data_IF_719218350786
#
_entry.id   IF_719218350786
#
_cell.length_a   1.000
_cell.length_b   1.000
_cell.length_c   1.000
_cell.angle_alpha   90.00
_cell.angle_beta   90.00
_cell.angle_gamma   90.00
#
_symmetry.space_group_name_H-M   'P 1'
#
loop_
_entity.id
_entity.type
_entity.pdbx_description
1 polymer ?
#
# COMPACT_ATOMS: atom_id res chain seq x y z
N UNK A 1 1.51 2.32 10.12
CA UNK A 1 0.82 1.06 9.65
C UNK A 1 1.09 -0.24 9.46
N UNK A 2 0.73 -0.91 9.40
CA UNK A 2 1.27 -2.29 9.60
C UNK A 2 1.32 -2.59 7.96
N UNK A 3 2.57 -3.38 7.43
CA UNK A 3 3.09 -4.55 6.47
C UNK A 3 2.72 -5.82 6.65
N UNK A 4 2.50 -6.57 5.80
CA UNK A 4 2.85 -7.92 6.10
C UNK A 4 4.05 -8.38 4.39
N UNK A 5 4.83 -8.59 5.48
CA UNK A 5 5.81 -9.56 3.86
C UNK A 5 6.03 -11.43 4.17
N UNK A 6 6.02 -11.37 2.54
CA UNK A 6 6.50 -13.32 2.84
C UNK A 6 7.80 -13.38 1.98
N UNK A 7 8.78 -14.50 2.14
CA UNK A 7 10.09 -14.63 1.61
C UNK A 7 9.83 -14.14 -0.09
N UNK A 8 8.46 -14.45 -0.49
CA UNK A 8 8.85 -14.17 -1.84
C UNK A 8 8.79 -12.85 -2.43
N UNK A 9 8.47 -12.00 -1.18
CA UNK A 9 8.69 -10.20 -1.33
C UNK A 9 9.96 -9.85 -1.29
N UNK A 10 10.72 -11.15 -1.23
CA UNK A 10 12.51 -10.56 -0.82
C UNK A 10 13.18 -9.74 -2.20
N UNK A 11 13.03 -10.96 -3.10
CA UNK A 11 13.12 -9.99 -4.73
C UNK A 11 12.61 -9.21 -5.42
N UNK A 12 11.54 -8.31 -5.00
CA UNK A 12 10.49 -7.87 -5.22
C UNK A 12 11.75 -6.20 -4.81
N UNK A 13 11.74 -6.65 -3.02
CA UNK A 13 11.96 -5.41 -2.50
C UNK A 13 13.65 -5.09 -3.02
N UNK A 14 14.50 -5.70 -3.05
CA UNK A 14 15.69 -5.71 -3.73
C UNK A 14 15.92 -4.80 -5.05
N UNK A 15 14.79 -5.31 -6.15
CA UNK A 15 14.57 -4.17 -6.93
C UNK A 15 14.41 -3.09 -7.36
N UNK A 16 13.04 -3.13 -6.06
CA UNK A 16 12.65 -1.63 -6.19
C UNK A 16 13.43 -1.19 -4.95
N UNK A 17 14.20 -1.24 -4.30
CA UNK A 17 15.33 -0.48 -3.63
C UNK A 17 16.37 0.02 -4.41
N UNK A 18 16.73 -0.89 -5.71
CA UNK A 18 17.67 -0.60 -6.18
C UNK A 18 17.54 0.42 -7.44
N UNK A 19 16.00 0.52 -7.56
CA UNK A 19 15.42 1.88 -8.49
C UNK A 19 15.47 2.96 -7.92
N UNK A 20 15.28 3.04 -6.38
CA UNK A 20 15.14 4.02 -5.39
C UNK A 20 16.08 4.72 -4.99
N UNK A 21 17.48 3.66 -4.82
CA UNK A 21 18.74 3.98 -4.59
C UNK A 21 19.33 3.67 -5.40
N UNK A 22 19.79 3.79 -6.65
CA UNK A 22 20.68 3.38 -7.51
C UNK A 22 22.04 2.93 -7.66
N UNK A 23 22.57 4.25 -6.80
CA UNK A 23 24.16 4.82 -6.70
C UNK A 23 24.20 4.59 -4.97
N UNK A 24 23.56 3.32 -4.31
CA UNK A 24 24.05 2.79 -2.70
C UNK A 24 24.48 1.44 -3.52
N UNK A 25 25.13 0.93 -2.51
CA UNK A 25 25.73 -0.33 -2.09
C UNK A 25 24.76 -1.59 -2.31
N UNK A 26 24.51 -2.63 -3.09
CA UNK A 26 23.87 -3.58 -3.00
C UNK A 26 23.24 -3.91 -1.18
N UNK A 27 24.16 -3.95 -0.93
CA UNK A 27 24.50 -4.70 0.74
C UNK A 27 23.92 -3.37 1.98
N UNK A 28 24.59 -2.45 1.22
CA UNK A 28 24.00 -1.10 2.23
C UNK A 28 21.66 -0.80 2.20
N UNK A 29 21.54 -1.05 0.64
CA UNK A 29 20.22 -0.69 0.63
C UNK A 29 19.26 -1.80 1.47
N UNK A 30 19.91 -3.34 1.47
CA UNK A 30 18.92 -3.97 1.72
C UNK A 30 19.30 -4.25 3.84
N UNK A 31 20.39 -3.73 4.14
CA UNK A 31 20.68 -3.56 5.19
C UNK A 31 19.84 -2.34 6.24
N UNK A 32 19.66 -1.19 5.27
CA UNK A 32 18.60 -0.06 5.55
C UNK A 32 17.11 -0.89 5.58
N UNK A 33 16.95 -1.20 4.74
CA UNK A 33 15.52 -1.14 4.94
C UNK A 33 15.09 -2.64 6.07
N UNK A 34 16.41 -3.66 6.13
CA UNK A 34 15.90 -4.16 7.49
C UNK A 34 15.59 -3.41 8.60
N UNK A 35 16.34 -2.54 8.93
CA UNK A 35 16.43 -2.03 10.07
C UNK A 35 15.15 -0.77 10.15
N UNK A 36 14.53 -0.38 8.61
CA UNK A 36 13.42 -0.03 8.44
C UNK A 36 12.25 -0.73 8.64
N UNK A 37 12.64 -2.03 8.36
CA UNK A 37 11.80 -2.91 9.17
C UNK A 37 11.42 -3.63 10.68
N UNK A 38 12.68 -2.86 11.53
CA UNK A 38 12.82 -3.59 12.87
C UNK A 38 13.20 -4.71 12.98
N UNK A 39 14.64 -4.83 11.89
CA UNK A 39 15.40 -5.88 12.14
C UNK A 39 16.88 -5.53 11.69
N UNK A 40 17.73 -5.46 12.75
CA UNK A 40 19.09 -5.69 13.15
C UNK A 40 19.87 -5.80 12.14
N UNK A 41 19.73 -7.07 11.14
CA UNK A 41 20.28 -7.29 9.93
C UNK A 41 19.48 -7.94 8.83
N UNK A 42 20.08 -7.60 7.43
CA UNK A 42 19.41 -8.01 6.47
C UNK A 42 18.72 -10.12 6.76
N UNK A 43 20.03 -10.41 7.03
CA UNK A 43 20.01 -12.10 7.36
C UNK A 43 18.64 -12.00 8.46
N UNK A 44 18.31 -11.24 9.26
CA UNK A 44 17.60 -11.27 10.78
C UNK A 44 16.44 -11.49 9.94
N UNK A 45 16.09 -10.71 9.39
CA UNK A 45 14.63 -10.14 8.38
C UNK A 45 14.37 -11.59 7.45
N UNK A 46 15.42 -11.65 6.64
CA UNK A 46 15.66 -12.75 5.48
C UNK A 46 14.93 -14.54 6.72
N UNK A 47 15.92 -14.71 7.42
CA UNK A 47 15.37 -15.61 8.56
C UNK A 47 13.50 -15.50 9.10
N UNK A 48 13.53 -14.40 9.32
CA UNK A 48 11.79 -14.22 9.49
C UNK A 48 10.98 -14.57 8.74
N UNK A 49 11.14 -14.15 7.26
CA UNK A 49 10.36 -14.21 6.64
C UNK A 49 10.72 -15.74 5.71
N UNK A 50 11.81 -16.71 6.52
CA UNK A 50 12.01 -17.96 6.08
C UNK A 50 10.75 -18.66 7.30
N UNK A 51 10.40 -18.27 8.56
CA UNK A 51 9.46 -18.76 9.16
C UNK A 51 7.86 -18.52 9.14
N UNK A 52 8.11 -17.23 7.79
CA UNK A 52 6.58 -17.54 7.82
C UNK A 52 6.22 -16.11 6.87
N UNK A 53 4.81 -15.79 6.99
CA UNK A 53 4.64 -14.20 6.90
C UNK A 53 4.80 -13.06 8.29
N UNK A 54 5.47 -12.59 8.12
CA UNK A 54 5.23 -11.46 9.17
C UNK A 54 4.83 -10.31 8.93
N UNK A 55 4.62 -9.44 10.54
CA UNK A 55 3.83 -8.49 10.22
C UNK A 55 4.70 -7.20 10.69
N UNK A 56 4.61 -6.11 10.47
CA UNK A 56 5.85 -4.86 10.12
C UNK A 56 4.98 -3.70 10.13
N UNK A 57 6.12 -2.69 11.29
CA UNK A 57 5.78 -1.48 10.68
C UNK A 57 6.78 -0.40 9.76
N UNK A 58 6.96 0.51 9.71
CA UNK A 58 7.90 1.59 9.36
C UNK A 58 8.57 2.25 9.85
N UNK A 59 10.14 2.19 10.46
CA UNK A 59 11.35 2.74 10.88
C UNK A 59 12.30 3.86 10.09
N UNK A 60 11.16 4.52 9.73
CA UNK A 60 11.82 5.77 8.57
C UNK A 60 13.57 6.18 9.00
N UNK A 61 13.29 6.62 10.55
CA UNK A 61 14.39 7.28 11.43
C UNK A 61 15.36 5.78 11.11
N UNK A 62 15.21 5.06 11.37
CA UNK A 62 15.99 3.76 11.45
C UNK A 62 17.11 3.66 10.14
N UNK A 63 15.72 3.55 8.95
CA UNK A 63 16.59 3.73 7.49
C UNK A 63 17.49 4.56 6.76
N UNK A 64 17.37 6.21 7.16
CA UNK A 64 17.90 6.98 6.80
C UNK A 64 18.98 7.04 8.12
N UNK A 65 19.12 7.21 9.17
CA UNK A 65 19.83 7.15 10.19
C UNK A 65 21.07 6.27 9.34
N UNK A 66 20.81 4.96 9.16
CA UNK A 66 21.65 3.72 8.83
C UNK A 66 22.55 4.34 7.54
N UNK A 67 21.95 4.99 6.34
CA UNK A 67 22.39 5.57 4.97
C UNK A 67 22.76 7.00 5.46
N UNK A 68 23.04 7.68 6.34
CA UNK A 68 23.53 9.26 6.35
C UNK A 68 24.64 8.59 7.19
N UNK A 69 25.07 7.90 7.83
CA UNK A 69 26.22 7.66 8.38
C UNK A 69 27.15 6.77 7.59
N UNK A 70 26.28 6.55 6.10
CA UNK A 70 27.44 6.19 5.03
C UNK A 70 27.16 7.77 3.91
N UNK A 71 26.95 8.69 4.27
CA UNK A 71 27.23 9.79 3.55
C UNK A 71 25.99 10.00 2.22
N UNK A 72 24.88 8.81 2.29
CA UNK A 72 23.89 8.98 1.46
C UNK A 72 22.70 10.20 1.68
N UNK A 73 22.34 10.42 0.35
CA UNK A 73 21.06 11.41 0.98
C UNK A 73 20.26 10.63 0.53
N UNK A 74 18.86 10.47 1.10
CA UNK A 74 17.80 9.95 1.19
C UNK A 74 16.38 10.58 1.27
N UNK A 75 15.32 10.31 0.34
CA UNK A 75 14.25 11.01 0.40
C UNK A 75 13.60 10.09 1.34
N UNK A 76 12.89 11.10 2.17
CA UNK A 76 11.88 10.97 3.66
C UNK A 76 11.31 9.46 3.19
N UNK A 77 10.93 9.14 1.76
CA UNK A 77 9.58 8.19 2.08
C UNK A 77 10.42 6.83 1.31
N UNK A 78 11.57 6.85 0.89
CA UNK A 78 12.18 6.16 -0.04
C UNK A 78 11.95 4.26 0.76
N UNK A 79 11.74 3.89 1.65
CA UNK A 79 11.78 2.80 2.26
C UNK A 79 10.30 2.72 2.14
N UNK A 80 9.11 3.28 2.40
CA UNK A 80 7.74 3.20 1.84
C UNK A 80 7.56 2.92 1.25
N UNK A 81 7.51 3.84 0.04
CA UNK A 81 7.19 3.76 -1.71
C UNK A 81 8.30 2.15 -1.85
N UNK A 82 9.19 2.02 -1.49
CA UNK A 82 9.75 0.76 -2.17
C UNK A 82 8.82 -0.32 -1.30
N UNK A 83 8.61 0.17 0.22
CA UNK A 83 8.29 -1.86 0.51
C UNK A 83 6.45 -1.58 -0.12
N UNK A 84 5.37 -0.37 -0.20
CA UNK A 84 4.57 -0.88 -0.82
C UNK A 84 4.39 -1.02 -2.19
N UNK A 85 5.61 -0.40 -3.09
CA UNK A 85 5.76 -1.02 -4.49
C UNK A 85 5.78 -2.64 -4.17
N UNK A 86 6.73 -3.28 -3.53
CA UNK A 86 6.59 -4.23 -3.21
C UNK A 86 4.91 -5.47 -2.76
N UNK A 87 4.93 -5.12 -1.92
CA UNK A 87 3.44 -5.80 -1.80
C UNK A 87 2.41 -5.63 -2.88
N UNK A 88 2.50 -4.13 -3.60
CA UNK A 88 1.73 -3.93 -4.88
C UNK A 88 1.69 -4.78 -6.08
N UNK A 89 3.24 -5.06 -6.81
CA UNK A 89 3.58 -6.16 -7.57
C UNK A 89 2.40 -7.03 -8.00
N UNK A 90 2.93 -7.96 -6.68
CA UNK A 90 2.05 -9.20 -7.26
C UNK A 90 0.25 -9.05 -6.97
N UNK A 91 -0.06 -8.15 -6.61
CA UNK A 91 -1.77 -7.72 -6.73
C UNK A 91 -1.70 -7.45 -7.99
N UNK A 92 -1.00 -6.73 -9.05
CA UNK A 92 -1.32 -6.07 -9.83
C UNK A 92 -1.08 -6.55 -11.46
N UNK A 93 -0.05 -7.45 -11.42
CA UNK A 93 0.25 -8.35 -11.78
C UNK A 93 -0.82 -9.74 -11.68
N UNK A 94 -1.54 -9.92 -10.70
CA UNK A 94 -2.30 -10.89 -10.71
C UNK A 94 -3.84 -10.49 -10.85
N UNK A 95 -4.09 -9.11 -11.03
CA UNK A 95 -5.62 -8.62 -11.65
C UNK A 95 -5.18 -8.14 -13.02
N UNK A 96 -5.38 -8.58 -13.96
CA UNK A 96 -4.58 -8.23 -15.17
C UNK A 96 -5.35 -6.74 -15.86
N UNK A 97 -6.97 -6.61 -15.54
CA UNK A 97 -7.11 -5.18 -15.64
C UNK A 97 -7.54 -4.16 -14.70
N UNK A 98 -6.60 -4.41 -13.33
CA UNK A 98 -6.98 -3.07 -12.15
C UNK A 98 -5.71 -1.81 -12.96
N UNK A 99 -6.32 -0.71 -12.79
CA UNK A 99 -5.56 0.78 -12.98
C UNK A 99 -6.13 1.09 -11.84
N UNK A 100 -5.63 2.54 -12.06
CA UNK A 100 -5.87 3.94 -10.94
C UNK A 100 -7.48 3.92 -10.54
N UNK A 101 -8.27 3.52 -11.82
CA UNK A 101 -9.87 4.14 -11.95
C UNK A 101 -10.20 2.72 -11.22
N UNK A 102 -9.69 1.78 -11.11
CA UNK A 102 -10.26 0.60 -10.76
C UNK A 102 -10.13 -0.95 -11.87
N UNK A 103 -11.31 -0.97 -12.33
CA UNK A 103 -11.35 -2.30 -12.83
C UNK A 103 -11.66 -1.79 -14.54
N UNK A 104 -10.39 -1.77 -15.34
CA UNK A 104 -10.28 -1.00 -16.58
C UNK A 104 -9.97 0.25 -16.71
N UNK A 105 -10.44 1.09 -17.91
CA UNK A 105 -9.76 2.67 -18.05
C UNK A 105 -11.18 3.87 -17.82
N UNK A 106 -11.21 4.45 -17.86
CA UNK A 106 -12.42 5.23 -17.39
C UNK A 106 -13.05 5.78 -18.54
N UNK A 107 -12.13 6.32 -19.53
CA UNK A 107 -12.37 6.70 -21.25
C UNK A 107 -12.55 5.96 -22.28
N UNK A 108 -12.11 4.20 -21.96
CA UNK A 108 -12.31 3.04 -22.99
C UNK A 108 -13.58 2.05 -22.78
N UNK A 109 -14.43 2.77 -23.09
CA UNK A 109 -15.95 2.35 -23.33
C UNK A 109 -16.82 2.68 -24.41
N UNK A 110 -16.88 1.92 -25.35
CA UNK A 110 -15.79 0.60 -25.94
C UNK A 110 -14.60 0.80 -26.20
N UNK A 111 -13.23 -0.21 -25.82
CA UNK A 111 -12.47 -0.15 -25.64
C UNK A 111 -11.50 -0.06 -27.00
N UNK A 112 -10.64 1.45 -26.86
CA UNK A 112 -9.76 2.06 -27.75
C UNK A 112 -8.65 0.74 -28.37
N UNK A 113 -8.66 1.26 -29.58
CA UNK A 113 -7.52 -0.11 -30.55
C UNK A 113 -6.16 0.24 -29.35
N UNK A 114 -5.67 1.03 -28.46
CA UNK A 114 -4.92 0.65 -27.65
C UNK A 114 -4.77 0.45 -26.17
N UNK A 115 -6.09 -0.06 -25.81
CA UNK A 115 -6.49 -0.24 -25.03
C UNK A 115 -5.80 -0.97 -23.72
N UNK A 116 -4.71 -1.89 -24.11
CA UNK A 116 -3.55 -2.61 -23.69
C UNK A 116 -2.38 -1.74 -23.28
N UNK A 117 -2.34 -0.86 -24.17
CA UNK A 117 -0.89 -0.13 -23.88
C UNK A 117 -1.57 0.88 -22.91
N UNK A 118 -2.16 1.11 -22.91
CA UNK A 118 -3.02 2.54 -22.43
C UNK A 118 -3.42 1.92 -20.55
N UNK A 119 -3.61 0.92 -20.66
CA UNK A 119 -3.70 0.09 -19.63
C UNK A 119 -2.57 -0.35 -18.94
N UNK A 120 -1.66 -0.56 -19.35
CA UNK A 120 -0.15 -0.72 -18.84
C UNK A 120 0.44 0.11 -18.12
N UNK A 121 0.21 1.87 -19.04
CA UNK A 121 0.89 2.62 -18.89
C UNK A 121 0.08 3.18 -17.41
N UNK A 122 -1.23 3.16 -17.63
CA UNK A 122 -2.03 3.43 -16.17
C UNK A 122 -2.00 2.39 -14.85
N UNK A 123 -1.35 1.02 -15.35
CA UNK A 123 -0.78 0.17 -13.91
C UNK A 123 0.37 0.37 -13.28
N UNK A 124 1.20 0.91 -14.80
CA UNK A 124 2.86 1.72 -13.86
C UNK A 124 2.52 2.82 -12.90
N UNK A 125 1.82 3.63 -13.32
CA UNK A 125 1.05 4.62 -12.55
C UNK A 125 0.88 3.80 -11.00
N UNK A 126 0.66 2.97 -10.46
CA UNK A 126 -0.29 2.26 -9.33
C UNK A 126 1.55 2.27 -8.35
N UNK A 127 2.70 2.08 -8.99
CA UNK A 127 3.71 2.40 -7.96
C UNK A 127 4.47 3.61 -8.30
N UNK A 128 3.91 5.16 -8.74
CA UNK A 128 4.21 5.91 -8.35
C UNK A 128 3.61 6.87 -6.94
N UNK A 129 4.76 7.45 -6.11
CA UNK A 129 4.82 8.11 -4.94
C UNK A 129 3.85 8.23 -4.62
N UNK A 130 2.68 8.85 -5.14
CA UNK A 130 1.41 9.69 -4.78
C UNK A 130 0.46 8.30 -5.10
N UNK A 131 0.61 7.33 -5.40
CA UNK A 131 -0.13 6.20 -5.09
C UNK A 131 -0.02 5.30 -4.22
N UNK A 132 1.47 5.06 -3.81
CA UNK A 132 1.85 4.72 -2.46
C UNK A 132 1.25 5.06 -1.22
N UNK A 133 0.99 6.95 -1.23
CA UNK A 133 0.51 7.40 -0.36
C UNK A 133 -0.87 7.16 -0.12
N UNK A 134 -1.58 7.20 -1.24
CA UNK A 134 -2.66 6.80 -1.34
C UNK A 134 -3.40 5.26 -1.10
N UNK A 135 -2.13 4.64 -1.11
CA UNK A 135 -2.38 3.11 -0.49
C UNK A 135 -2.43 3.07 1.21
N UNK A 136 -1.35 3.75 1.29
CA UNK A 136 -0.98 3.51 2.79
C UNK A 136 -2.54 4.43 3.56
N UNK A 137 -2.94 5.30 2.90
CA UNK A 137 -4.21 6.53 3.54
C UNK A 137 -5.55 5.10 3.33
N UNK A 138 -5.24 4.08 2.49
CA UNK A 138 -6.48 3.16 2.44
C UNK A 138 -6.42 2.25 3.46
N UNK A 139 -5.01 1.58 3.86
CA UNK A 139 -4.77 0.48 4.96
C UNK A 139 -4.91 1.15 5.92
N UNK A 140 -5.02 2.72 6.36
CA UNK A 140 -5.64 3.37 7.53
C UNK A 140 -6.62 2.72 7.85
N UNK A 141 -7.74 2.59 6.87
CA UNK A 141 -8.80 2.44 6.89
C UNK A 141 -9.35 0.80 6.73
N UNK A 142 -8.45 0.13 6.08
CA UNK A 142 -8.80 -1.23 6.34
C UNK A 142 -8.85 -1.99 6.95
N UNK A 143 -7.52 -1.49 7.74
CA UNK A 143 -6.97 -2.66 8.90
C UNK A 143 -8.00 -2.45 9.82
N UNK A 144 -8.74 -1.71 9.95
CA UNK A 144 -9.81 -1.63 11.17
C UNK A 144 -11.15 -1.86 10.74
N UNK A 145 -11.25 -1.69 9.29
CA UNK A 145 -12.58 -2.80 8.99
C UNK A 145 -12.88 -4.31 8.99
N UNK A 146 -14.54 -4.06 9.58
CA UNK A 146 -14.52 -5.15 9.91
C UNK A 146 -14.98 -6.24 8.67
N UNK A 147 -14.62 -7.45 8.15
CA UNK A 147 -14.76 -8.34 7.11
C UNK A 147 -16.05 -9.27 7.54
N UNK A 148 -16.76 -9.36 6.48
CA UNK A 148 -17.85 -10.10 6.52
C UNK A 148 -17.95 -11.69 5.79
N UNK A 149 -18.27 -12.60 6.15
CA UNK A 149 -18.76 -13.64 4.94
C UNK A 149 -19.19 -14.07 3.67
N UNK A 150 -19.98 -12.43 2.92
CA UNK A 150 -20.42 -12.30 2.25
C UNK A 150 -19.75 -11.13 1.86
N UNK A 151 -20.04 -11.14 0.23
CA UNK A 151 -19.80 -9.43 -0.49
C UNK A 151 -20.99 -8.74 0.51
N UNK A 152 -20.85 -7.78 0.47
CA UNK A 152 -21.37 -6.14 0.54
C UNK A 152 -21.55 -5.30 -0.15
N UNK A 153 -23.06 -5.95 -1.44
CA UNK A 153 -23.12 -5.26 -2.12
C UNK A 153 -24.20 -3.54 -2.13
N UNK A 154 -24.21 -3.03 -0.71
CA UNK A 154 -24.58 -2.04 -0.38
C UNK A 154 -24.11 -0.59 -0.85
N UNK A 155 -22.44 -1.07 -0.65
CA UNK A 155 -22.03 -0.05 -1.00
C UNK A 155 -21.01 -0.65 -1.59
N UNK A 156 -20.08 0.18 -2.54
CA UNK A 156 -18.60 0.13 -3.02
C UNK A 156 -17.61 0.46 -2.94
N UNK A 157 -16.30 -0.01 -3.64
CA UNK A 157 -15.12 0.61 -3.43
C UNK A 157 -15.25 1.71 -3.34
N UNK A 158 -15.45 2.68 -4.37
CA UNK A 158 -15.66 3.88 -5.05
C UNK A 158 -15.96 4.71 -3.67
N UNK A 159 -17.36 4.35 -2.52
CA UNK A 159 -17.97 4.99 -1.73
C UNK A 159 -17.15 4.59 -0.65
N UNK A 160 -16.23 3.53 -0.28
CA UNK A 160 -15.56 3.15 0.57
C UNK A 160 -14.40 3.93 0.92
N UNK A 161 -14.08 4.30 -0.18
CA UNK A 161 -12.56 5.23 -0.75
C UNK A 161 -12.94 6.36 -0.07
N UNK A 162 -13.95 6.97 0.01
CA UNK A 162 -14.50 8.41 0.12
C UNK A 162 -14.27 8.30 1.56
N UNK A 163 -14.45 7.55 2.15
CA UNK A 163 -14.56 6.85 4.08
C UNK A 163 -12.52 7.28 4.11
N UNK A 164 -11.85 6.28 3.59
CA UNK A 164 -10.15 6.82 3.69
C UNK A 164 -10.10 8.15 3.57
N UNK A 165 -10.96 9.13 2.42
CA UNK A 165 -10.19 10.52 2.12
C UNK A 165 -11.02 10.88 3.18
N UNK A 166 -11.98 11.11 4.05
CA UNK A 166 -12.87 11.41 4.80
C UNK A 166 -11.98 11.84 6.30
N UNK A 167 -11.55 10.46 6.26
CA UNK A 167 -10.28 10.34 7.59
C UNK A 167 -9.19 10.66 7.69
N UNK A 168 -8.76 10.96 6.13
CA UNK A 168 -7.52 11.75 5.95
C UNK A 168 -8.05 13.89 6.12
N UNK A 169 -9.12 13.77 5.97
CA UNK A 169 -9.21 15.18 6.54
C UNK A 169 -9.64 15.64 8.02
N UNK A 170 -10.17 14.69 8.17
CA UNK A 170 -10.98 14.84 9.75
C UNK A 170 -9.54 14.65 10.84
N UNK A 171 -8.33 14.01 10.19
CA UNK A 171 -7.81 13.50 11.29
C UNK A 171 -6.35 14.26 10.72
N UNK A 172 -6.04 15.09 9.84
CA UNK A 172 -5.17 16.25 9.23
C UNK A 172 -3.79 15.20 8.67
N UNK A 173 -4.04 14.07 8.16
CA UNK A 173 -3.30 13.11 7.55
C UNK A 173 -3.01 13.69 5.95
N UNK A 174 -3.82 14.53 5.76
CA UNK A 174 -3.55 14.80 4.26
C UNK A 174 -2.03 15.58 4.39
N UNK A 175 -1.66 16.35 5.13
CA UNK A 175 -0.35 16.70 5.02
C UNK A 175 0.87 15.75 4.93
N UNK A 176 0.72 14.62 5.13
CA UNK A 176 1.66 13.39 5.13
C UNK A 176 1.22 12.22 3.83
N UNK A 177 -0.31 11.92 3.98
CA UNK A 177 -0.51 10.77 3.23
C UNK A 177 -1.91 11.90 2.03
N UNK A 178 -2.18 12.68 1.90
CA UNK A 178 -2.94 13.37 0.55
C UNK A 178 -4.22 13.24 1.16
N UNK A 179 -4.92 13.93 1.10
CA UNK A 179 -6.16 13.69 1.14
C UNK A 179 -7.64 13.24 0.14
N UNK A 180 -6.83 12.65 -1.03
CA UNK A 180 -7.29 11.80 -1.81
C UNK A 180 -7.37 10.24 -2.52
N UNK A 181 -7.81 9.20 -3.10
CA UNK A 181 -7.38 7.96 -3.26
C UNK A 181 -8.41 7.84 -4.34
N UNK A 182 -7.26 7.14 -4.85
CA UNK A 182 -7.73 6.44 -6.62
C UNK A 182 -8.70 4.93 -5.80
N UNK A 183 -9.23 4.78 -7.14
CA UNK A 183 -10.53 3.50 -6.67
C UNK A 183 -9.97 2.75 -6.62
N UNK A 184 -9.02 2.22 -7.70
CA UNK A 184 -8.38 1.48 -7.86
C UNK A 184 -6.89 1.11 -6.91
N UNK A 185 -6.21 1.98 -6.36
CA UNK A 185 -5.15 1.99 -4.83
C UNK A 185 -6.45 1.35 -4.00
N UNK A 186 -7.32 1.90 -3.87
CA UNK A 186 -8.46 1.18 -2.96
C UNK A 186 -8.38 0.22 -3.07
N UNK A 187 -8.99 -0.19 -4.31
CA UNK A 187 -9.22 -2.07 -4.41
C UNK A 187 -8.04 -3.09 -4.17
N UNK A 188 -6.96 -2.10 -4.80
CA UNK A 188 -5.51 -3.14 -4.47
C UNK A 188 -5.22 -3.30 -2.80
N UNK A 189 -5.24 -1.95 -2.34
CA UNK A 189 -5.28 -2.18 -0.75
C UNK A 189 -6.41 -2.98 0.04
N UNK A 190 -7.31 -3.31 -0.81
CA UNK A 190 -8.39 -3.84 0.01
C UNK A 190 -7.93 -5.59 -0.28
N UNK A 191 -7.23 -5.98 -1.46
CA UNK A 191 -6.97 -7.30 -2.35
C UNK A 191 -5.79 -7.38 -0.78
N UNK A 192 -5.01 -6.27 -0.99
CA UNK A 192 -3.97 -6.88 0.07
C UNK A 192 -4.20 -7.57 1.65
N UNK A 193 -5.30 -6.32 2.27
CA UNK A 193 -6.16 -6.84 3.31
C UNK A 193 -6.23 -7.74 3.48
N UNK A 194 -6.51 -8.33 2.18
CA UNK A 194 -7.41 -10.03 2.35
C UNK A 194 -8.81 -9.83 2.04
N UNK A 195 -9.55 -8.23 1.92
CA UNK A 195 -10.86 -8.61 1.34
C UNK A 195 -11.21 -9.19 -0.16
N UNK A 196 -12.55 -10.16 0.38
CA UNK A 196 -12.95 -10.76 -1.21
C UNK A 196 -13.44 -9.20 -1.94
N UNK A 197 -12.66 -9.27 -2.78
CA UNK A 197 -13.22 -8.17 -3.86
C UNK A 197 -14.04 -8.86 -5.03
N UNK A 198 -14.86 -8.59 -5.47
CA UNK A 198 -15.82 -8.21 -6.96
C UNK A 198 -16.33 -7.30 -7.65
N UNK A 199 -15.50 -7.34 -8.86
CA UNK A 199 -15.97 -6.21 -9.81
C UNK A 199 -17.96 -6.01 -9.99
N UNK A 200 -18.19 -4.74 -9.76
CA UNK A 200 -19.84 -4.45 -9.78
C UNK A 200 -20.79 -5.13 -10.79
N UNK A 201 -19.98 -4.74 -11.57
CA UNK A 201 -20.76 -5.18 -13.03
C UNK A 201 -19.42 -5.14 -14.22
N UNK A 202 -19.79 -5.96 -15.59
CA UNK A 202 -18.38 -5.75 -16.67
C UNK A 202 -18.28 -4.90 -17.21
N UNK A 203 -19.07 -3.73 -17.16
CA UNK A 203 -18.77 -2.46 -17.39
C UNK A 203 -18.33 -1.56 -16.15
N UNK A 204 -18.27 -1.58 -14.82
CA UNK A 204 -18.11 -0.47 -13.98
C UNK A 204 -16.43 -0.82 -13.89
N UNK A 205 -16.12 0.41 -13.40
CA UNK A 205 -14.92 0.24 -12.57
C UNK A 205 -14.67 -0.45 -11.07
N UNK A 206 -16.04 -0.13 -10.92
CA UNK A 206 -16.72 -0.07 -9.04
C UNK A 206 -15.87 -1.76 -8.74
N UNK A 207 -15.58 -2.11 -7.35
CA UNK A 207 -15.97 -3.13 -6.69
C UNK A 207 -16.90 -3.25 -5.59
N UNK A 208 -17.61 -4.71 -5.43
CA UNK A 208 -18.00 -5.00 -3.71
C UNK A 208 -16.97 -5.05 -3.43
N UNK A 209 -16.88 -5.45 -1.69
CA UNK A 209 -15.83 -5.93 -1.08
C UNK A 209 -16.79 -6.99 0.28
N UNK A 210 -16.30 -7.54 0.80
CA UNK A 210 -16.89 -8.46 2.02
C UNK A 210 -16.55 -7.54 3.35
N UNK A 211 -16.75 -6.39 3.09
CA UNK A 211 -16.83 -5.25 4.52
C UNK A 211 -17.83 -5.09 5.13
N UNK A 212 -18.11 -4.84 6.21
CA UNK A 212 -19.27 -4.49 7.41
C UNK A 212 -19.58 -2.86 7.03
N UNK A 213 -21.31 -2.89 6.97
CA UNK A 213 -21.40 -1.10 6.95
C UNK A 213 -21.21 -0.21 7.87
N UNK A 214 -20.57 -1.41 8.88
CA UNK A 214 -20.66 -0.23 10.41
C UNK A 214 -19.40 -0.04 10.30
N UNK A 215 -18.52 -0.56 9.52
CA UNK A 215 -16.95 0.10 9.34
C UNK A 215 -17.02 1.58 8.20
N UNK A 216 -18.08 2.10 7.79
CA UNK A 216 -18.19 3.55 7.29
C UNK A 216 -18.10 4.31 8.66
N UNK A 217 -18.04 4.21 9.86
CA UNK A 217 -18.19 4.92 11.20
C UNK A 217 -17.07 4.59 12.53
N UNK A 218 -15.76 3.82 11.67
CA UNK A 218 -15.26 3.22 12.80
C UNK A 218 -13.94 4.12 13.06
N UNK A 219 -14.32 5.53 12.96
CA UNK A 219 -12.90 6.56 13.23
C UNK A 219 -13.78 7.67 13.92
N UNK A 220 -13.61 7.37 15.28
CA UNK A 220 -14.70 8.32 16.51
C UNK A 220 -13.18 9.43 16.50
N UNK A 221 -12.38 9.27 16.89
CA UNK A 221 -11.07 10.46 17.11
C UNK A 221 -9.73 10.21 16.72
N UNK A 222 -9.07 11.33 17.13
CA UNK A 222 -7.80 11.39 16.15
C UNK A 222 -6.61 10.55 16.79
N UNK A 223 -6.71 9.99 18.16
CA UNK A 223 -5.60 9.67 18.79
C UNK A 223 -5.76 7.92 18.46
N UNK A 224 -7.29 7.15 18.09
CA UNK A 224 -7.51 5.66 17.09
C UNK A 224 -6.55 6.05 15.86
N UNK A 225 -6.36 7.15 14.96
CA UNK A 225 -5.66 6.91 14.12
C UNK A 225 -4.29 7.69 14.45
N UNK A 226 -3.74 8.49 15.32
CA UNK A 226 -2.33 8.86 15.19
C UNK A 226 -1.70 7.35 15.60
N UNK A 227 -2.47 6.37 16.84
CA UNK A 227 -1.71 5.32 16.81
C UNK A 227 -1.80 4.27 15.69
N UNK A 228 -2.32 4.19 14.83
CA UNK A 228 -1.38 3.90 13.58
C UNK A 228 -0.60 3.60 12.86
N UNK A 229 -0.28 5.43 12.89
CA UNK A 229 1.08 6.05 12.35
C UNK A 229 2.22 5.58 13.48
N UNK A 230 1.78 6.09 14.60
CA UNK A 230 2.90 5.83 15.44
C UNK A 230 3.42 4.44 16.19
N UNK A 231 2.41 3.14 16.00
CA UNK A 231 3.07 2.30 16.47
C UNK A 231 3.85 1.20 16.04
N UNK A 232 5.24 2.48 15.24
CA UNK A 232 6.47 2.29 14.94
C UNK A 232 7.37 2.38 15.68
N UNK A 233 7.07 3.79 16.56
CA UNK A 233 7.43 4.11 17.94
C UNK A 233 7.88 3.06 19.12
N UNK A 234 7.21 2.95 19.29
CA UNK A 234 6.97 2.22 20.84
C UNK A 234 6.93 0.28 20.84
N UNK A 235 7.72 0.14 20.19
CA UNK A 235 8.50 -1.80 20.16
C UNK A 235 9.93 -1.39 21.10
N UNK A 236 9.50 -1.35 22.34
CA UNK A 236 10.55 -2.10 23.16
C UNK A 236 10.74 -3.47 23.22
#
# INVERSE_FOLDING_TARGET
MKVYLTSEHVGILKRRLKQALPATQSSHRVQAAARGLGFNTFKGLTDALAGGRISTGFDDEAFRNFLVQRHQIVEERTLRDAVIGTVLEPIVAGIWNLSTWGFGLRENYPPKQNYRADLAADQDLLFDPTHCKQFELALVFLQRAEKRKSLNRRITSYQLKHVAENVSREFGLYSHLGDWVKNGVFIAAAIYEGFEVRRRAWNSLDAFLNISSKSSTLFKDETSVRSLLDRSESGT
#
